data_IF_130023701219
#
_entry.id   IF_130023701219
#
_cell.length_a   1.000
_cell.length_b   1.000
_cell.length_c   1.000
_cell.angle_alpha   90.00
_cell.angle_beta   90.00
_cell.angle_gamma   90.00
#
_symmetry.space_group_name_H-M   'P 1'
#
loop_
_entity.id
_entity.type
_entity.pdbx_description
1 polymer ?
#
# COMPACT_ATOMS: atom_id res chain seq x y z
N UNK A 1 -13.06 -19.09 -4.38
CA UNK A 1 -12.45 -19.00 -3.26
C UNK A 1 -11.62 -19.44 -2.60
N UNK A 2 -10.44 -19.36 -2.33
CA UNK A 2 -9.20 -20.08 -1.76
C UNK A 2 -9.10 -19.85 -0.33
N UNK A 3 -8.40 -20.03 0.22
CA UNK A 3 -7.46 -19.91 1.18
C UNK A 3 -5.81 -19.57 1.67
N UNK A 4 -5.84 -18.51 1.70
CA UNK A 4 -4.44 -18.31 1.48
C UNK A 4 -3.55 -18.00 3.32
N UNK A 5 -2.20 -17.71 2.99
CA UNK A 5 -1.47 -17.90 4.43
C UNK A 5 -0.56 -16.76 3.69
N UNK A 6 -1.17 -15.24 3.60
CA UNK A 6 0.00 -14.05 3.44
C UNK A 6 1.48 -14.13 3.80
N UNK A 7 2.46 -13.98 3.32
CA UNK A 7 4.05 -13.37 4.22
C UNK A 7 3.28 -11.70 4.67
N UNK A 8 3.10 -11.94 6.14
CA UNK A 8 3.33 -10.08 6.50
C UNK A 8 4.95 -9.88 6.53
N UNK A 9 5.16 -8.27 6.61
CA UNK A 9 6.03 -7.85 7.50
C UNK A 9 5.79 -6.49 8.32
N UNK A 10 6.56 -5.87 8.64
CA UNK A 10 6.23 -4.83 9.48
C UNK A 10 6.68 -5.74 11.23
N UNK A 11 5.78 -4.68 12.00
CA UNK A 11 6.00 -4.50 13.54
C UNK A 11 5.33 -5.68 13.80
N UNK A 12 5.68 -6.59 15.09
CA UNK A 12 6.14 -8.06 15.18
C UNK A 12 5.11 -7.31 16.22
N UNK A 13 3.65 -8.03 16.43
CA UNK A 13 2.20 -7.90 17.09
C UNK A 13 2.27 -9.15 17.77
N UNK A 14 2.02 -8.92 19.22
CA UNK A 14 1.67 -10.17 19.67
C UNK A 14 0.48 -10.99 19.24
N UNK A 15 -0.06 -12.55 19.47
CA UNK A 15 -1.07 -12.77 19.33
C UNK A 15 -2.56 -12.44 19.88
N UNK A 16 -3.61 -12.31 19.87
CA UNK A 16 -4.16 -11.85 20.27
C UNK A 16 -6.03 -12.51 19.89
N UNK A 17 -6.76 -12.29 20.99
CA UNK A 17 -7.60 -13.04 20.69
C UNK A 17 -9.37 -11.75 21.22
N UNK A 18 -10.33 -11.65 21.08
CA UNK A 18 -11.29 -10.62 21.53
C UNK A 18 -11.00 -9.41 20.64
N UNK A 19 -10.16 -9.45 19.77
CA UNK A 19 -9.99 -7.94 19.02
C UNK A 19 -11.14 -7.66 18.09
N UNK A 20 -10.95 -6.27 17.84
CA UNK A 20 -12.20 -5.81 16.78
C UNK A 20 -11.30 -5.21 15.53
N UNK A 21 -11.59 -5.62 13.96
CA UNK A 21 -11.36 -4.85 12.81
C UNK A 21 -11.83 -4.55 12.14
N UNK A 22 -11.29 -3.60 11.51
CA UNK A 22 -11.96 -2.41 10.24
C UNK A 22 -11.29 -2.62 9.07
N UNK A 23 -11.94 -2.12 7.71
CA UNK A 23 -11.20 -2.29 6.76
C UNK A 23 -11.74 -0.66 6.59
N UNK A 24 -10.75 -0.08 6.12
CA UNK A 24 -10.73 1.57 5.77
C UNK A 24 -10.16 1.62 5.18
N UNK A 25 -10.01 2.53 3.64
CA UNK A 25 -8.97 3.27 2.90
C UNK A 25 -8.01 2.22 2.24
N UNK A 26 -7.69 1.14 2.19
CA UNK A 26 -6.97 0.25 1.91
C UNK A 26 -5.97 -0.40 3.09
N UNK A 27 -6.19 -0.02 4.41
CA UNK A 27 -5.87 -0.54 5.36
C UNK A 27 -6.58 -1.15 6.44
N UNK A 28 -6.87 -2.47 7.36
CA UNK A 28 -6.98 -2.94 8.00
C UNK A 28 -6.61 -2.97 9.53
N UNK A 29 -7.43 -1.80 10.09
CA UNK A 29 -7.14 -1.41 11.47
C UNK A 29 -7.71 -2.30 12.47
N UNK A 30 -6.85 -2.87 13.34
CA UNK A 30 -7.51 -3.96 14.45
C UNK A 30 -6.68 -3.08 15.92
N UNK A 31 -7.94 -3.06 16.82
CA UNK A 31 -7.97 -2.33 17.93
C UNK A 31 -8.03 -3.70 19.35
N UNK A 32 -7.48 -3.33 20.47
CA UNK A 32 -7.31 -4.47 21.42
C UNK A 32 -7.44 -5.95 21.01
N UNK A 33 -8.16 -6.46 21.62
CA UNK A 33 -8.13 -8.18 22.23
C UNK A 33 -6.72 -8.21 23.22
N UNK A 34 -6.57 -9.49 22.84
CA UNK A 34 -5.79 -9.91 24.43
C UNK A 34 -5.21 -11.39 24.10
N UNK A 35 -4.46 -12.05 25.42
CA UNK A 35 -4.30 -13.46 25.44
C UNK A 35 -4.56 -14.20 26.15
N UNK A 36 -5.83 -13.62 26.87
CA UNK A 36 -6.24 -14.36 28.22
C UNK A 36 -5.70 -13.83 29.85
N UNK A 37 -4.32 -12.96 29.50
CA UNK A 37 -3.84 -12.31 30.81
C UNK A 37 -3.07 -11.14 30.51
N UNK A 38 -3.44 -10.49 29.68
CA UNK A 38 -3.42 -9.03 29.17
C UNK A 38 -4.14 -8.98 27.80
N UNK A 39 -4.67 -7.48 28.02
CA UNK A 39 -4.85 -6.78 26.84
C UNK A 39 -4.06 -6.33 26.12
N UNK A 40 -3.87 -6.23 24.65
CA UNK A 40 -3.14 -5.94 23.28
C UNK A 40 -2.96 -4.39 23.67
N UNK A 41 -1.78 -3.82 23.77
CA UNK A 41 -1.66 -2.07 24.22
C UNK A 41 -1.64 -1.47 22.70
N UNK A 42 -1.68 -2.05 21.69
CA UNK A 42 -0.97 -1.63 20.22
C UNK A 42 -2.39 -1.70 19.65
N UNK A 43 -2.82 -0.55 19.16
CA UNK A 43 -4.09 -0.34 18.43
C UNK A 43 -2.93 -0.32 16.56
N UNK A 44 -3.03 -2.02 15.75
CA UNK A 44 -2.63 -1.67 14.65
C UNK A 44 -2.92 -1.80 13.49
N UNK A 45 -2.72 -1.20 12.25
CA UNK A 45 -3.00 -0.57 10.89
C UNK A 45 -1.71 -1.97 10.03
N UNK A 46 -2.98 -2.19 9.15
CA UNK A 46 -2.44 -3.87 8.30
C UNK A 46 -2.69 -2.92 7.20
N UNK A 47 -1.61 -3.00 5.99
CA UNK A 47 -1.90 -2.06 4.82
C UNK A 47 -2.14 -3.50 4.09
N UNK A 48 -3.16 -3.44 3.38
CA UNK A 48 -3.83 -4.58 2.79
C UNK A 48 -3.34 -4.76 1.85
N UNK A 49 -2.34 -4.12 0.73
CA UNK A 49 -1.85 -3.69 -0.30
C UNK A 49 -0.54 -4.45 -0.38
N UNK A 50 0.37 -4.01 0.62
CA UNK A 50 1.42 -3.83 0.94
C UNK A 50 2.07 -5.14 1.93
N UNK A 51 1.02 -5.89 2.59
CA UNK A 51 0.62 -6.99 3.41
C UNK A 51 1.69 -6.78 5.14
N UNK A 52 1.73 -4.73 4.68
CA UNK A 52 2.78 -4.37 5.86
C UNK A 52 1.96 -4.56 7.68
N UNK A 53 2.15 -4.65 8.65
CA UNK A 53 1.83 -3.95 9.79
C UNK A 53 2.85 -3.08 10.20
N UNK A 54 1.73 -2.20 10.92
CA UNK A 54 2.48 -0.84 11.84
C UNK A 54 1.69 -0.65 13.14
N UNK A 55 2.30 -0.28 13.83
CA UNK A 55 1.59 0.07 15.16
C UNK A 55 1.50 1.90 14.93
N UNK A 56 0.08 1.90 15.36
CA UNK A 56 -0.08 2.76 15.21
C UNK A 56 -0.14 4.06 16.60
N UNK A 57 -1.20 3.30 17.31
CA UNK A 57 -0.20 4.22 18.73
C UNK A 57 -0.62 2.96 20.29
N UNK A 58 0.20 2.88 20.85
CA UNK A 58 -0.04 2.20 22.07
C UNK A 58 -0.32 2.92 23.09
N UNK A 59 -1.80 2.16 24.13
CA UNK A 59 -1.76 2.84 25.32
C UNK A 59 -1.33 2.07 26.41
N UNK A 60 -1.51 2.65 27.93
CA UNK A 60 -1.28 2.17 29.35
C UNK A 60 -1.66 0.92 29.54
N UNK A 61 -1.29 -0.30 30.13
CA UNK A 61 -1.70 -1.12 30.95
C UNK A 61 -3.24 -0.41 31.42
N UNK A 62 -4.10 -1.37 31.51
CA UNK A 62 -6.01 -1.35 31.93
C UNK A 62 -6.40 -0.06 31.26
N UNK A 63 -5.45 0.35 30.14
CA UNK A 63 -6.45 1.40 29.53
C UNK A 63 -8.14 0.69 28.37
N UNK A 64 -9.21 1.49 28.65
CA UNK A 64 -10.35 0.78 28.30
C UNK A 64 -10.18 0.02 26.70
N UNK A 65 -8.78 0.82 26.05
CA UNK A 65 -8.26 0.15 24.15
C UNK A 65 -7.73 -1.09 24.27
N UNK A 66 -7.57 -0.96 25.96
CA UNK A 66 -6.17 -2.70 25.85
C UNK A 66 -7.39 -4.10 26.14
N UNK A 67 -8.71 -4.04 25.82
CA UNK A 67 -9.60 -4.80 26.19
C UNK A 67 -10.02 -6.01 24.87
N UNK A 68 -10.59 -7.04 25.32
CA UNK A 68 -11.01 -7.94 25.13
C UNK A 68 -12.44 -7.76 25.00
N UNK A 69 -12.91 -8.11 23.38
CA UNK A 69 -14.72 -7.68 23.29
C UNK A 69 -14.52 -6.53 22.74
N UNK A 70 -14.07 -5.87 22.56
CA UNK A 70 -13.95 -4.15 22.22
C UNK A 70 -14.92 -4.14 20.81
N UNK A 71 -15.62 -3.34 20.47
CA UNK A 71 -16.30 -3.23 19.10
C UNK A 71 -15.53 -1.78 18.09
N UNK A 72 -15.53 -1.91 16.99
CA UNK A 72 -15.14 -0.93 15.99
C UNK A 72 -16.23 -0.19 14.52
N UNK A 73 -16.27 0.33 15.25
CA UNK A 73 -16.95 1.18 13.25
C UNK A 73 -16.39 2.08 13.01
N UNK A 74 -16.93 1.94 11.93
CA UNK A 74 -16.37 3.67 10.92
C UNK A 74 -17.10 4.76 10.71
N UNK A 75 -17.11 6.50 10.36
CA UNK A 75 -17.88 7.40 10.33
C UNK A 75 -17.13 8.05 9.32
N UNK A 76 -17.76 8.56 8.14
CA UNK A 76 -17.34 9.63 7.66
C UNK A 76 -17.80 11.16 8.00
N UNK A 77 -17.21 12.15 8.00
CA UNK A 77 -18.01 13.36 8.80
C UNK A 77 -16.85 14.66 7.94
N UNK A 78 -17.23 15.18 7.25
CA UNK A 78 -16.50 16.47 6.57
C UNK A 78 -15.27 16.19 5.82
N UNK A 79 -15.51 15.04 5.35
CA UNK A 79 -14.33 14.39 4.47
C UNK A 79 -12.82 13.72 5.23
N UNK A 80 -13.23 13.98 6.30
CA UNK A 80 -12.73 12.63 7.08
C UNK A 80 -13.13 11.64 7.31
N UNK A 81 -12.08 10.65 8.06
CA UNK A 81 -12.66 9.97 8.20
C UNK A 81 -12.73 9.17 9.83
N UNK A 82 -13.22 8.61 10.70
CA UNK A 82 -13.17 8.18 11.78
C UNK A 82 -13.52 6.83 12.10
N UNK A 83 -12.23 6.27 13.22
CA UNK A 83 -12.80 4.88 14.08
C UNK A 83 -13.69 5.56 14.96
N UNK A 84 -14.60 4.71 15.58
CA UNK A 84 -15.35 5.10 16.72
C UNK A 84 -14.96 3.66 17.14
N UNK A 85 -14.64 3.44 18.63
CA UNK A 85 -14.79 2.14 19.57
C UNK A 85 -15.52 2.14 20.64
N UNK A 86 -16.11 1.27 21.26
CA UNK A 86 -16.90 1.10 22.22
C UNK A 86 -17.39 0.02 22.77
N UNK A 87 -17.11 -0.63 24.15
CA UNK A 87 -17.30 -1.32 25.32
C UNK A 87 -16.01 -2.22 25.40
N UNK A 88 -16.08 -3.33 25.79
CA UNK A 88 -14.73 -4.29 25.70
C UNK A 88 -14.81 -4.76 27.66
N UNK A 89 -13.69 -5.16 27.90
CA UNK A 89 -13.55 -6.13 29.11
C UNK A 89 -12.43 -6.38 29.28
N UNK A 90 -11.83 -5.46 30.24
CA UNK A 90 -9.91 -5.93 31.14
C UNK A 90 -10.17 -5.64 32.04
N UNK A 91 -11.00 -6.59 32.93
CA UNK A 91 -10.72 -6.92 34.35
C UNK A 91 -11.98 -5.90 34.70
N UNK A 92 -12.98 -5.61 34.09
CA UNK A 92 -14.32 -4.39 34.11
C UNK A 92 -14.58 -4.29 33.05
N UNK A 93 -15.93 -4.27 32.72
CA UNK A 93 -16.62 -3.61 31.23
C UNK A 93 -16.16 -2.17 31.44
N UNK A 94 -16.15 -1.58 30.00
CA UNK A 94 -16.06 -0.42 29.84
C UNK A 94 -17.17 0.24 28.98
N UNK A 95 -17.56 1.64 29.36
CA UNK A 95 -19.02 2.40 28.48
C UNK A 95 -18.59 3.52 27.53
N UNK A 96 -17.24 3.94 28.04
CA UNK A 96 -16.56 5.05 26.79
C UNK A 96 -16.71 4.63 25.42
N UNK A 97 -16.30 5.93 24.57
CA UNK A 97 -16.39 5.67 23.10
C UNK A 97 -15.26 6.70 23.08
N UNK A 98 -14.86 5.57 21.97
CA UNK A 98 -13.25 6.26 22.27
C UNK A 98 -13.52 7.04 20.24
N UNK A 99 -12.88 7.84 19.81
CA UNK A 99 -12.47 8.34 18.58
C UNK A 99 -11.35 9.07 18.22
N UNK A 100 -10.93 7.91 16.84
CA UNK A 100 -10.10 8.61 16.20
C UNK A 100 -9.76 8.60 14.95
N UNK A 101 -9.11 9.86 14.18
CA UNK A 101 -9.18 10.68 13.14
C UNK A 101 -8.01 9.99 12.35
N UNK A 102 -8.82 8.91 11.11
CA UNK A 102 -7.99 8.29 10.69
C UNK A 102 -7.35 9.69 9.56
N UNK A 103 -6.31 9.80 9.54
CA UNK A 103 -5.27 10.79 8.73
C UNK A 103 -5.63 10.25 7.38
N UNK A 104 -6.17 11.06 6.76
CA UNK A 104 -6.16 10.92 5.49
C UNK A 104 -4.92 10.42 4.39
N UNK A 105 -4.87 9.47 3.78
CA UNK A 105 -3.50 9.31 3.09
C UNK A 105 -3.60 10.78 2.40
N UNK A 106 -2.50 11.35 2.92
CA UNK A 106 -1.99 11.79 1.43
C UNK A 106 -1.69 11.09 0.38
N UNK A 107 -2.59 10.87 -0.34
CA UNK A 107 -2.58 10.33 -1.65
C UNK A 107 -1.27 10.39 -2.02
N UNK A 108 -0.51 9.05 -1.74
CA UNK A 108 1.11 9.05 -1.86
C UNK A 108 1.44 9.76 -3.38
N UNK A 109 1.72 10.87 -3.57
CA UNK A 109 1.70 11.68 -4.51
C UNK A 109 3.14 10.84 -5.03
N UNK A 110 3.12 9.99 -6.63
CA UNK A 110 4.22 9.17 -6.46
C UNK A 110 5.14 9.27 -6.43
N UNK A 111 6.02 8.69 -5.77
CA UNK A 111 7.59 9.27 -5.39
C UNK A 111 8.11 9.60 -6.69
N UNK A 112 8.12 10.59 -6.91
CA UNK A 112 9.11 11.24 -8.16
C UNK A 112 9.70 12.51 -7.12
N UNK A 113 9.46 13.18 -6.13
CA UNK A 113 10.19 13.60 -5.67
C UNK A 113 11.23 13.69 -4.35
N UNK A 114 12.10 12.58 -4.85
CA UNK A 114 13.78 13.00 -4.45
C UNK A 114 14.66 12.42 -5.42
N UNK A 115 14.65 13.31 -6.31
CA UNK A 115 15.67 13.91 -7.43
C UNK A 115 16.30 14.65 -6.57
N UNK A 116 17.79 15.24 -6.50
CA UNK A 116 18.20 15.91 -5.65
C UNK A 116 18.14 17.10 -6.50
N UNK A 117 17.66 17.21 -7.92
CA UNK A 117 17.68 18.32 -8.86
C UNK A 117 16.62 18.78 -8.42
N UNK A 118 15.38 18.05 -7.82
CA UNK A 118 13.86 19.13 -7.11
C UNK A 118 14.00 19.76 -5.85
N UNK A 119 15.06 18.74 -5.16
CA UNK A 119 15.47 19.72 -3.87
C UNK A 119 16.12 21.15 -3.95
N UNK A 120 16.98 21.26 -5.27
CA UNK A 120 17.75 22.54 -5.38
C UNK A 120 16.58 23.44 -6.00
N UNK A 121 15.63 23.23 -6.75
CA UNK A 121 14.58 24.24 -7.08
C UNK A 121 13.52 24.24 -6.19
N UNK A 122 13.17 23.21 -5.25
CA UNK A 122 12.38 24.37 -4.02
C UNK A 122 13.17 24.86 -3.22
N UNK A 123 14.60 25.21 -2.81
CA UNK A 123 15.56 25.68 -2.29
C UNK A 123 15.17 27.22 -2.87
N UNK A 124 15.57 27.19 -4.03
CA UNK A 124 16.01 28.48 -4.90
C UNK A 124 14.38 29.41 -4.61
N UNK A 125 13.14 28.64 -4.96
CA UNK A 125 11.90 29.25 -4.62
C UNK A 125 11.94 29.68 -3.16
N UNK A 126 11.97 29.02 -2.29
CA UNK A 126 12.26 29.53 -0.45
C UNK A 126 12.99 30.65 -0.42
N UNK A 127 13.96 30.80 -1.49
CA UNK A 127 15.20 32.29 -1.17
C UNK A 127 14.65 33.43 -1.92
N UNK A 128 13.95 33.26 -2.91
CA UNK A 128 13.10 34.10 -3.59
C UNK A 128 11.88 35.30 -2.69
N UNK A 129 11.32 34.19 -2.03
CA UNK A 129 10.00 34.21 -1.33
C UNK A 129 10.70 35.13 -0.08
N UNK A 130 11.75 35.03 0.18
CA UNK A 130 12.61 35.64 1.68
C UNK A 130 13.38 36.97 1.30
N UNK A 131 13.34 37.38 0.24
CA UNK A 131 14.30 38.22 0.09
C UNK A 131 12.91 39.63 -0.24
N UNK A 132 11.24 39.46 -0.51
CA UNK A 132 10.23 40.29 -0.92
C UNK A 132 10.02 41.14 0.66
N UNK A 133 10.26 40.73 1.47
CA UNK A 133 9.44 41.23 2.87
C UNK A 133 10.92 42.14 3.91
N UNK A 134 11.57 43.11 3.51
CA UNK A 134 12.03 43.72 4.23
C UNK A 134 11.06 45.10 4.50
N UNK A 135 10.14 45.36 5.34
CA UNK A 135 10.09 46.39 6.41
C UNK A 135 9.54 47.64 6.22
N UNK A 136 9.39 49.24 6.98
CA UNK A 136 8.84 49.19 8.69
C UNK A 136 7.61 49.54 9.04
N UNK A 137 7.53 50.01 10.26
CA UNK A 137 6.99 51.02 10.88
C UNK A 137 5.89 50.50 11.83
N UNK A 138 6.29 50.60 13.20
CA UNK A 138 6.33 51.62 14.48
C UNK A 138 4.96 51.38 15.53
N UNK A 139 4.74 52.04 16.15
CA UNK A 139 3.93 52.18 17.24
C UNK A 139 4.52 52.69 18.83
N UNK A 140 4.41 53.83 19.00
CA UNK A 140 4.68 54.39 20.80
C UNK A 140 3.24 54.43 21.25
N UNK A 141 3.81 54.66 22.45
CA UNK A 141 3.12 54.40 23.85
C UNK A 141 1.46 56.06 24.13
N UNK A 142 0.70 55.85 24.73
CA UNK A 142 -0.15 56.51 26.00
C UNK A 142 -0.88 57.67 25.41
N UNK A 143 -2.42 57.24 26.59
CA UNK A 143 -2.93 58.28 27.58
C UNK A 143 -4.08 58.90 27.03
N UNK A 144 -5.04 58.81 28.01
CA UNK A 144 -6.21 59.18 28.44
C UNK A 144 -6.20 60.71 28.97
N UNK A 145 -7.43 61.23 29.50
CA UNK A 145 -8.69 61.28 29.57
C UNK A 145 -9.46 62.29 29.00
N UNK A 146 -11.13 62.27 29.22
CA UNK A 146 -12.50 62.92 29.86
C UNK A 146 -12.54 64.19 28.93
N UNK A 147 -14.07 64.20 28.78
CA UNK A 147 -15.41 65.69 29.06
C UNK A 147 -16.42 64.65 29.24
N UNK A 148 -17.11 65.83 29.51
CA UNK A 148 -18.87 65.54 30.23
C UNK A 148 -19.82 65.32 29.21
N UNK A 149 -20.50 65.13 29.49
CA UNK A 149 -22.08 64.71 29.86
C UNK A 149 -22.86 65.78 29.01
N UNK A 150 -23.94 65.46 28.38
CA UNK A 150 -25.44 65.79 28.51
C UNK A 150 -26.54 64.69 27.56
N UNK A 151 -27.55 64.92 28.19
CA UNK A 151 -28.82 63.62 27.66
C UNK A 151 -29.53 64.43 26.19
N UNK A 152 -29.50 64.17 25.33
CA UNK A 152 -30.82 63.74 24.44
C UNK A 152 -30.59 62.79 23.42
N UNK A 153 -31.66 62.28 22.96
CA UNK A 153 -31.90 61.24 21.80
C UNK A 153 -31.76 59.52 22.37
N UNK A 154 -32.63 58.98 23.12
CA UNK A 154 -32.82 57.62 23.00
C UNK A 154 -33.16 56.83 21.75
N UNK A 155 -33.75 57.63 20.98
CA UNK A 155 -34.49 57.04 19.53
C UNK A 155 -33.23 57.26 18.01
N UNK A 156 -32.52 58.38 18.22
CA UNK A 156 -31.09 57.91 17.19
C UNK A 156 -29.80 57.63 17.96
N UNK A 157 -29.76 57.65 18.95
CA UNK A 157 -28.76 56.54 19.53
C UNK A 157 -29.31 55.05 19.02
N UNK A 158 -30.42 54.46 19.38
CA UNK A 158 -30.91 53.11 18.96
C UNK A 158 -30.85 53.19 17.78
N UNK A 159 -31.09 53.46 16.64
CA UNK A 159 -30.85 53.60 14.96
C UNK A 159 -29.61 53.76 14.88
N UNK A 160 -28.71 54.56 15.32
CA UNK A 160 -27.10 54.86 15.04
C UNK A 160 -26.36 53.07 15.52
N UNK A 161 -26.36 52.71 16.16
CA UNK A 161 -25.79 51.39 16.90
C UNK A 161 -26.61 50.22 16.18
N UNK A 162 -27.62 50.36 15.27
CA UNK A 162 -28.55 49.21 14.62
C UNK A 162 -27.33 49.67 13.50
N UNK A 163 -27.32 50.88 12.74
CA UNK A 163 -26.41 50.93 11.61
C UNK A 163 -24.68 50.28 11.71
N UNK A 164 -24.21 50.89 13.02
CA UNK A 164 -23.21 51.01 13.35
C UNK A 164 -22.91 48.73 13.24
N UNK A 165 -23.84 48.63 13.86
CA UNK A 165 -24.31 46.51 14.09
C UNK A 165 -24.30 46.28 12.74
N UNK A 166 -24.96 46.76 11.80
CA UNK A 166 -24.48 46.16 10.82
C UNK A 166 -23.84 46.56 9.32
N UNK A 167 -22.83 47.78 9.81
CA UNK A 167 -21.73 48.08 8.91
C UNK A 167 -20.77 47.13 9.45
N UNK A 168 -20.99 46.42 10.86
CA UNK A 168 -19.50 45.66 11.34
C UNK A 168 -19.90 44.43 10.84
N UNK A 169 -21.25 43.37 10.90
CA UNK A 169 -21.81 42.65 9.77
C UNK A 169 -21.62 42.56 8.37
N UNK A 170 -21.63 43.59 7.57
CA UNK A 170 -21.56 43.85 6.69
C UNK A 170 -19.84 43.36 6.20
N UNK A 171 -18.97 44.28 7.11
CA UNK A 171 -17.36 44.33 7.09
C UNK A 171 -16.88 42.09 7.07
N UNK A 172 -18.07 42.13 8.06
CA UNK A 172 -17.41 40.58 8.54
C UNK A 172 -18.11 39.42 7.30
N UNK A 173 -19.14 39.73 6.70
CA UNK A 173 -19.75 39.36 5.84
C UNK A 173 -18.71 39.36 4.09
N UNK A 174 -18.36 40.48 3.79
CA UNK A 174 -17.13 41.07 2.77
C UNK A 174 -15.93 40.28 3.02
N UNK A 175 -15.30 39.97 4.59
CA UNK A 175 -14.31 39.03 4.61
C UNK A 175 -14.07 37.89 4.64
N UNK A 176 -15.11 37.17 4.95
CA UNK A 176 -15.85 36.07 4.68
C UNK A 176 -15.88 35.28 3.34
N UNK A 177 -16.37 36.18 2.39
CA UNK A 177 -16.89 36.29 1.11
C UNK A 177 -15.49 36.54 0.28
N UNK A 178 -14.29 36.83 1.13
CA UNK A 178 -12.77 37.31 -0.03
C UNK A 178 -12.24 35.64 0.44
N UNK A 179 -12.35 35.12 1.56
CA UNK A 179 -11.64 34.03 2.62
C UNK A 179 -12.12 32.74 1.29
N UNK A 180 -13.89 32.98 1.17
CA UNK A 180 -14.12 31.32 0.52
C UNK A 180 -13.84 31.67 -0.61
N UNK A 181 -13.57 33.22 -1.60
CA UNK A 181 -12.82 32.95 -3.15
C UNK A 181 -11.58 32.35 -3.06
N UNK A 182 -10.71 32.86 -1.83
CA UNK A 182 -9.34 31.90 -1.94
C UNK A 182 -9.57 30.50 -1.77
N UNK A 183 -10.41 30.16 -0.75
CA UNK A 183 -10.45 28.79 -0.85
C UNK A 183 -10.84 28.01 -2.10
N UNK A 184 -12.12 28.48 -2.75
CA UNK A 184 -12.84 27.90 -4.53
C UNK A 184 -11.77 28.09 -4.79
N UNK A 185 -10.92 29.25 -5.26
CA UNK A 185 -9.52 29.29 -5.89
C UNK A 185 -8.21 28.22 -6.03
N UNK A 186 -8.17 27.64 -4.39
CA UNK A 186 -7.40 26.89 -3.81
C UNK A 186 -7.38 25.63 -4.10
N UNK A 187 -8.90 24.93 -3.71
CA UNK A 187 -9.55 23.68 -4.81
C UNK A 187 -9.52 23.65 -5.57
N UNK A 188 -9.89 24.63 -6.48
CA UNK A 188 -9.63 24.59 -7.51
C UNK A 188 -8.11 23.78 -8.38
N UNK A 189 -7.17 24.56 -8.11
CA UNK A 189 -6.02 23.79 -8.53
C UNK A 189 -5.93 22.22 -7.84
N UNK A 190 -6.21 22.33 -6.44
CA UNK A 190 -6.05 21.02 -6.39
C UNK A 190 -7.19 20.18 -7.69
N UNK A 191 -8.15 20.36 -7.98
CA UNK A 191 -9.15 19.64 -8.50
C UNK A 191 -7.91 19.46 -10.14
N UNK A 192 -7.24 20.48 -10.52
CA UNK A 192 -6.61 20.59 -11.52
C UNK A 192 -5.50 19.24 -11.58
N UNK A 193 -4.34 19.42 -10.44
CA UNK A 193 -3.29 19.05 -9.85
C UNK A 193 -4.35 16.88 -9.88
N UNK A 194 -5.16 16.75 -8.94
CA UNK A 194 -5.95 15.41 -9.07
C UNK A 194 -6.36 14.87 -10.48
N UNK A 195 -6.61 15.43 -11.40
CA UNK A 195 -7.41 15.41 -12.34
C UNK A 195 -5.29 14.65 -13.53
N UNK A 196 -4.90 15.69 -13.23
CA UNK A 196 -3.54 15.58 -13.49
C UNK A 196 -2.80 13.99 -13.46
N UNK A 197 -3.09 14.29 -12.03
CA UNK A 197 -2.30 12.40 -11.44
C UNK A 197 -3.17 11.62 -11.70
N UNK A 198 -4.72 11.81 -12.38
CA UNK A 198 -5.24 10.50 -12.75
C UNK A 198 -4.87 10.34 -14.33
N UNK A 199 -4.53 11.48 -15.38
CA UNK A 199 -4.46 11.26 -16.45
C UNK A 199 -2.83 10.33 -16.63
N UNK A 200 -1.96 10.81 -15.42
CA UNK A 200 -0.49 9.92 -14.83
C UNK A 200 -0.83 8.71 -15.05
N UNK A 201 -1.53 8.09 -13.83
CA UNK A 201 -1.88 7.02 -13.27
C UNK A 201 -2.64 6.22 -14.51
N UNK A 202 -3.69 6.77 -15.30
CA UNK A 202 -4.39 6.15 -16.67
C UNK A 202 -2.99 5.44 -17.43
N UNK A 203 -2.46 6.54 -17.68
CA UNK A 203 -1.29 6.02 -19.03
C UNK A 203 -0.27 5.05 -18.09
N UNK A 204 0.21 5.17 -16.90
CA UNK A 204 0.67 4.09 -16.56
C UNK A 204 -0.14 2.69 -16.22
N UNK A 205 -1.26 3.03 -15.87
CA UNK A 205 -1.94 1.42 -16.16
C UNK A 205 -2.11 0.67 -17.07
N UNK A 206 -2.29 1.71 -18.42
CA UNK A 206 -2.33 1.04 -19.74
C UNK A 206 -1.02 0.22 -20.14
N UNK A 207 -0.19 1.19 -19.93
CA UNK A 207 1.29 0.75 -20.05
C UNK A 207 1.52 -1.06 -18.89
N UNK A 208 1.48 -0.53 -17.73
CA UNK A 208 1.53 -2.09 -16.82
C UNK A 208 0.12 -3.45 -17.77
N UNK A 209 -0.79 -2.91 -18.43
CA UNK A 209 -1.74 -3.76 -18.91
C UNK A 209 -1.24 -4.46 -20.42
N UNK A 210 -0.30 -3.80 -20.97
CA UNK A 210 0.55 -4.14 -22.02
C UNK A 210 1.80 -4.79 -21.70
N UNK A 211 2.54 -4.60 -20.34
CA UNK A 211 3.51 -5.66 -20.33
C UNK A 211 2.51 -6.84 -19.54
N UNK A 212 1.58 -6.82 -19.09
CA UNK A 212 0.62 -8.12 -18.48
C UNK A 212 0.69 -9.03 -19.44
N UNK A 213 0.22 -8.58 -21.03
CA UNK A 213 -0.26 -9.31 -22.28
C UNK A 213 0.75 -9.83 -22.58
N UNK A 214 1.92 -9.07 -22.75
CA UNK A 214 3.38 -9.80 -23.07
C UNK A 214 3.52 -10.96 -22.11
N UNK A 215 4.00 -10.98 -20.70
CA UNK A 215 3.99 -11.56 -19.85
C UNK A 215 3.22 -13.07 -20.17
N UNK A 216 1.75 -13.01 -20.16
CA UNK A 216 0.65 -13.93 -20.87
C UNK A 216 1.06 -14.51 -21.72
N UNK A 217 1.66 -13.48 -23.02
CA UNK A 217 2.33 -14.59 -24.17
C UNK A 217 3.40 -15.77 -23.91
N UNK A 218 4.52 -15.10 -23.25
CA UNK A 218 5.49 -15.23 -22.79
C UNK A 218 5.08 -16.71 -22.19
N UNK A 219 4.36 -17.07 -21.41
CA UNK A 219 4.02 -17.88 -20.46
C UNK A 219 3.22 -19.01 -20.98
N UNK A 220 2.23 -18.87 -21.85
CA UNK A 220 1.53 -19.38 -22.83
C UNK A 220 2.78 -20.37 -24.02
N UNK A 221 3.99 -19.57 -24.28
CA UNK A 221 4.94 -20.27 -25.08
C UNK A 221 6.13 -20.98 -23.95
N UNK A 222 6.13 -20.68 -22.76
CA UNK A 222 6.69 -21.37 -22.04
C UNK A 222 6.03 -23.18 -21.59
N UNK A 223 4.83 -23.17 -21.91
CA UNK A 223 3.87 -24.49 -21.34
C UNK A 223 3.58 -25.08 -22.39
N UNK A 224 3.56 -24.33 -23.64
CA UNK A 224 4.07 -25.26 -24.73
C UNK A 224 4.89 -26.02 -25.00
N UNK A 225 6.47 -25.42 -24.67
CA UNK A 225 7.73 -26.15 -24.24
C UNK A 225 7.67 -27.09 -23.68
N UNK A 226 6.91 -27.07 -22.30
CA UNK A 226 7.17 -27.69 -21.18
C UNK A 226 6.27 -28.84 -21.93
N UNK A 227 4.85 -28.51 -22.52
CA UNK A 227 4.56 -29.50 -23.35
C UNK A 227 4.76 -30.66 -24.42
N UNK A 228 6.05 -29.95 -24.84
CA UNK A 228 6.84 -30.51 -25.85
C UNK A 228 7.67 -31.83 -24.87
N UNK A 229 8.63 -30.78 -24.12
CA UNK A 229 9.37 -31.78 -23.05
C UNK A 229 8.81 -32.96 -22.39
N UNK A 230 7.71 -32.91 -22.11
CA UNK A 230 6.86 -33.94 -21.02
C UNK A 230 6.87 -35.13 -22.75
N UNK A 231 6.00 -34.44 -23.44
CA UNK A 231 5.91 -35.73 -24.79
C UNK A 231 7.75 -36.63 -24.84
N UNK A 232 8.67 -36.08 -25.20
CA UNK A 232 9.66 -36.20 -25.68
C UNK A 232 10.20 -37.67 -24.44
N UNK A 233 9.60 -37.21 -22.71
CA UNK A 233 10.19 -37.74 -21.76
C UNK A 233 8.78 -38.76 -21.53
N UNK A 234 8.04 -38.99 -22.05
CA UNK A 234 6.99 -40.33 -22.03
C UNK A 234 7.55 -41.62 -23.33
N UNK A 235 8.18 -40.73 -24.25
CA UNK A 235 8.71 -41.73 -25.02
C UNK A 235 9.74 -42.64 -24.97
N UNK A 236 10.63 -41.56 -24.50
CA UNK A 236 11.66 -42.24 -23.70
C UNK A 236 12.21 -44.20 -23.50
N UNK A 237 11.09 -44.35 -22.03
CA UNK A 237 10.98 -45.40 -22.18
C UNK A 237 10.75 -46.91 -23.23
N UNK A 238 9.88 -46.36 -24.58
CA UNK A 238 9.92 -46.59 -25.48
C UNK A 238 10.99 -47.66 -26.39
N UNK A 239 11.57 -46.01 -26.54
CA UNK A 239 12.76 -46.27 -27.04
C UNK A 239 14.16 -46.81 -26.59
N UNK A 240 14.22 -46.90 -25.25
CA UNK A 240 14.88 -48.02 -24.49
C UNK A 240 14.49 -49.04 -24.44
N UNK A 241 13.65 -49.71 -24.79
CA UNK A 241 13.41 -50.88 -24.72
C UNK A 241 14.15 -51.78 -26.00
N UNK A 242 13.50 -50.37 -27.09
CA UNK A 242 14.12 -50.99 -28.39
C UNK A 242 15.77 -51.05 -28.21
N UNK A 243 16.42 -50.18 -27.99
CA UNK A 243 17.51 -50.22 -27.96
C UNK A 243 18.27 -51.66 -27.28
N UNK A 244 17.19 -51.89 -26.23
CA UNK A 244 17.75 -52.86 -25.52
C UNK A 244 17.71 -54.26 -26.24
N UNK A 245 16.50 -54.18 -26.97
CA UNK A 245 16.07 -55.42 -28.18
C UNK A 245 17.27 -55.62 -28.97
N UNK A 246 17.56 -54.59 -29.62
CA UNK A 246 18.78 -54.43 -30.52
C UNK A 246 20.26 -54.58 -29.82
N UNK A 247 20.43 -54.58 -28.79
CA UNK A 247 21.58 -54.80 -28.05
C UNK A 247 21.37 -56.38 -27.55
N UNK A 248 20.48 -57.21 -27.56
CA UNK A 248 20.22 -58.48 -27.29
C UNK A 248 20.32 -59.27 -28.16
N UNK A 249 19.73 -58.90 -29.86
CA UNK A 249 20.16 -59.41 -30.99
C UNK A 249 21.29 -58.59 -31.40
N UNK A 250 22.20 -58.03 -31.45
CA UNK A 250 23.66 -58.20 -31.82
C UNK A 250 24.40 -58.93 -30.72
N UNK A 251 24.10 -59.42 -29.87
CA UNK A 251 24.89 -59.99 -28.76
C UNK A 251 24.65 -61.60 -29.47
N UNK A 252 23.41 -62.06 -30.07
CA UNK A 252 22.84 -62.83 -30.24
C UNK A 252 23.87 -63.93 -31.42
N UNK A 253 23.54 -62.31 -32.67
CA UNK A 253 24.75 -61.99 -33.82
C UNK A 253 25.77 -62.55 -33.82
N UNK A 254 26.80 -61.65 -32.64
CA UNK A 254 28.03 -62.14 -32.07
C UNK A 254 28.28 -63.37 -31.83
N UNK A 255 27.51 -64.14 -31.21
CA UNK A 255 27.85 -65.11 -30.24
C UNK A 255 27.90 -66.23 -31.64
N UNK A 256 26.69 -66.47 -32.43
CA UNK A 256 26.44 -67.19 -33.53
C UNK A 256 27.53 -67.31 -34.45
N UNK A 257 28.38 -65.91 -34.55
CA UNK A 257 29.55 -66.08 -35.56
C UNK A 257 30.64 -66.74 -34.66
N UNK A 258 30.45 -66.11 -33.80
CA UNK A 258 31.55 -67.15 -32.72
C UNK A 258 31.73 -68.55 -32.93
N UNK A 259 30.46 -68.77 -32.94
CA UNK A 259 30.33 -70.59 -32.92
C UNK A 259 30.98 -71.10 -34.30
N UNK A 260 30.40 -70.04 -35.75
CA UNK A 260 30.21 -71.11 -36.70
C UNK A 260 31.85 -70.27 -37.60
N UNK A 261 32.74 -69.56 -36.48
CA UNK A 261 34.06 -69.05 -36.47
C UNK A 261 34.89 -70.79 -36.23
N UNK A 262 34.31 -71.03 -34.94
CA UNK A 262 35.08 -72.21 -34.03
C UNK A 262 34.57 -73.44 -34.62
N UNK A 263 33.49 -73.86 -35.91
CA UNK A 263 33.51 -74.49 -36.10
C UNK A 263 34.43 -74.99 -37.53
N UNK A 264 34.78 -73.87 -37.91
CA UNK A 264 35.32 -73.82 -38.97
C UNK A 264 36.75 -74.08 -38.63
N UNK A 265 37.39 -73.58 -37.17
CA UNK A 265 38.55 -74.00 -37.13
C UNK A 265 38.53 -75.70 -36.80
N UNK A 266 37.77 -76.38 -36.28
CA UNK A 266 37.44 -77.48 -35.71
C UNK A 266 37.23 -78.22 -37.17
N UNK A 267 36.66 -78.18 -38.21
CA UNK A 267 36.71 -78.43 -39.33
C UNK A 267 38.04 -78.35 -40.17
N UNK A 268 38.71 -77.16 -40.07
CA UNK A 268 40.22 -77.32 -40.87
C UNK A 268 41.09 -76.99 -39.85
N UNK A 269 41.34 -78.55 -39.38
CA UNK A 269 42.72 -78.89 -38.97
C UNK A 269 43.93 -78.46 -39.47
N UNK A 270 44.48 -77.07 -40.25
CA UNK A 270 45.26 -77.08 -41.31
C UNK A 270 45.25 -75.72 -40.84
N UNK A 271 46.96 -75.77 -40.33
CA UNK A 271 47.77 -74.18 -40.07
C UNK A 271 47.44 -73.21 -41.01
N UNK A 272 47.31 -71.76 -40.73
CA UNK A 272 46.88 -70.66 -41.65
C UNK A 272 47.71 -69.76 -40.30
N UNK A 273 48.77 -69.39 -40.56
CA UNK A 273 49.43 -68.67 -39.38
C UNK A 273 49.41 -66.89 -40.51
N UNK A 274 48.19 -65.81 -39.93
CA UNK A 274 48.48 -64.54 -40.41
C UNK A 274 49.19 -63.89 -40.14
N UNK A 275 50.46 -63.36 -40.63
CA UNK A 275 51.98 -62.59 -40.29
C UNK A 275 51.51 -60.99 -40.61
N UNK A 276 51.32 -60.13 -39.12
CA UNK A 276 51.49 -58.70 -39.05
C UNK A 276 51.79 -57.94 -39.88
N UNK A 277 51.32 -56.96 -40.80
CA UNK A 277 52.11 -55.40 -41.31
C UNK A 277 51.04 -54.78 -41.20
#
# INVERSE_FOLDING_TARGET
MEWSQPQMQGDLVTPRAGHSGIAVEGNWFIVGGGDNKSGALETISINMSKLVVSILTSVKERDPLASEGISISSASLGGDTFLITFGGYNGKYFNEVFVMRVKPRDSLSPKLLQSPAAAAAAASVTAAYALVKSEPLDMTENDDPNSKVIAIDTTQQNLSVQINSMREGKKALELSLTEIKTENSAIKVKIEEVNGNYAELSKELHSVQGQLVAERSRCAKLEAQIGELQKMLESLPSLEREVESLRSEKSAFERDLELAASVQTQRSGGVWKWVSG
#
